data_IF_370073444515
#
_entry.id   IF_370073444515
#
_cell.length_a   1.000
_cell.length_b   1.000
_cell.length_c   1.000
_cell.angle_alpha   90.00
_cell.angle_beta   90.00
_cell.angle_gamma   90.00
#
_symmetry.space_group_name_H-M   'P 1'
#
loop_
_entity.id
_entity.type
_entity.pdbx_description
1 polymer ?
#
# COMPACT_ATOMS: atom_id res chain seq x y z
N UNK A 1 -28.22 -21.49 10.67
CA UNK A 1 -28.43 -20.26 11.23
C UNK A 1 -27.36 -20.27 12.37
N UNK A 2 -25.65 -19.68 12.24
CA UNK A 2 -25.10 -19.76 13.32
C UNK A 2 -24.83 -18.62 13.87
N UNK A 3 -25.51 -18.20 15.38
CA UNK A 3 -25.20 -17.22 16.00
C UNK A 3 -23.74 -16.44 16.31
N UNK A 4 -23.51 -15.29 15.60
CA UNK A 4 -21.83 -14.78 15.69
C UNK A 4 -22.44 -13.77 17.37
N UNK A 5 -22.23 -14.91 18.20
CA UNK A 5 -21.93 -14.21 19.42
C UNK A 5 -21.13 -12.91 19.32
N UNK A 6 -21.43 -11.78 19.61
CA UNK A 6 -20.70 -10.25 20.42
C UNK A 6 -19.11 -10.45 20.56
N UNK A 7 -18.21 -10.23 19.84
CA UNK A 7 -16.89 -10.30 20.50
C UNK A 7 -17.02 -9.77 21.96
N UNK A 8 -16.63 -10.44 23.04
CA UNK A 8 -16.25 -9.98 24.51
C UNK A 8 -15.63 -8.66 24.39
N UNK A 9 -16.40 -7.95 25.61
CA UNK A 9 -15.43 -6.52 25.91
C UNK A 9 -14.62 -6.68 26.10
N UNK A 10 -13.57 -5.75 26.13
CA UNK A 10 -12.29 -5.59 26.53
C UNK A 10 -12.38 -5.60 28.21
N UNK A 11 -11.50 -6.63 28.55
CA UNK A 11 -11.42 -6.82 30.24
C UNK A 11 -10.94 -5.83 30.88
N UNK A 12 -9.77 -5.03 30.39
CA UNK A 12 -9.91 -3.73 31.09
C UNK A 12 -10.93 -2.94 31.48
N UNK A 13 -10.96 -2.01 32.46
CA UNK A 13 -12.06 -1.25 33.28
C UNK A 13 -11.30 0.03 32.15
N UNK A 14 -12.64 0.59 31.53
CA UNK A 14 -12.58 2.00 30.77
C UNK A 14 -12.97 2.71 32.12
N UNK A 15 -11.64 3.74 32.59
CA UNK A 15 -11.71 4.73 33.50
C UNK A 15 -13.03 5.99 32.45
N UNK A 16 -14.15 5.79 33.12
CA UNK A 16 -14.82 7.24 32.96
C UNK A 16 -13.97 8.45 33.09
N UNK A 17 -13.60 9.05 32.11
CA UNK A 17 -12.69 10.48 32.41
C UNK A 17 -13.33 11.77 31.54
N UNK A 18 -13.75 12.83 32.02
CA UNK A 18 -13.51 13.95 31.04
C UNK A 18 -11.95 14.08 30.34
N UNK A 19 -11.35 14.08 29.55
CA UNK A 19 -9.87 14.27 29.06
C UNK A 19 -9.72 15.39 28.99
N UNK A 20 -11.06 16.38 28.82
CA UNK A 20 -10.78 17.55 28.41
C UNK A 20 -10.28 18.15 29.76
N UNK A 21 -10.24 18.06 31.02
CA UNK A 21 -9.82 18.54 31.80
C UNK A 21 -8.60 17.94 32.47
N UNK A 22 -7.99 16.91 31.83
CA UNK A 22 -6.72 16.41 32.31
C UNK A 22 -5.63 17.34 33.01
N UNK A 23 -4.84 17.52 34.02
CA UNK A 23 -3.92 17.89 34.50
C UNK A 23 -2.54 18.02 33.56
N UNK A 24 -2.60 16.88 32.67
CA UNK A 24 -1.49 16.57 31.76
C UNK A 24 -2.29 17.03 30.45
N UNK A 25 -1.54 17.56 29.06
CA UNK A 25 -1.35 17.30 28.01
C UNK A 25 -1.73 15.79 27.33
N UNK A 26 -2.32 15.27 26.13
CA UNK A 26 -2.28 14.45 25.35
C UNK A 26 -0.46 13.95 25.26
N UNK A 27 -0.30 12.68 25.11
CA UNK A 27 1.09 12.07 25.17
C UNK A 27 1.16 12.46 23.94
N UNK A 28 2.52 12.96 23.35
CA UNK A 28 2.73 13.20 21.75
C UNK A 28 2.74 11.73 21.12
N UNK A 29 2.68 11.70 19.96
CA UNK A 29 2.76 10.32 18.95
C UNK A 29 3.88 9.84 19.43
N UNK A 30 4.12 8.91 19.34
CA UNK A 30 5.38 7.37 19.16
C UNK A 30 5.81 7.32 18.14
N UNK A 31 6.85 6.75 17.68
CA UNK A 31 7.30 5.89 16.21
C UNK A 31 7.35 4.38 17.28
N UNK A 32 7.16 3.04 16.43
CA UNK A 32 7.41 1.91 17.49
C UNK A 32 8.66 1.50 16.42
N UNK A 33 9.60 2.48 16.36
CA UNK A 33 10.89 2.27 16.16
C UNK A 33 11.16 1.25 14.62
N UNK A 34 11.94 0.19 14.52
CA UNK A 34 11.90 -0.93 13.38
C UNK A 34 11.53 -1.75 13.71
N UNK A 35 9.98 -1.94 14.74
CA UNK A 35 9.79 -3.26 15.14
C UNK A 35 8.98 -4.33 13.58
N UNK A 36 8.75 -2.94 12.64
CA UNK A 36 7.52 -3.12 11.51
C UNK A 36 8.62 -4.06 10.66
N UNK A 37 9.78 -3.92 10.50
CA UNK A 37 11.16 -4.73 9.83
C UNK A 37 11.16 -5.92 10.35
N UNK A 38 11.49 -5.88 11.85
CA UNK A 38 11.60 -6.83 12.40
C UNK A 38 10.46 -8.71 12.87
N UNK A 39 9.86 -7.71 13.58
CA UNK A 39 8.75 -8.59 13.96
C UNK A 39 6.95 -9.09 13.15
N UNK A 40 7.11 -8.18 11.96
CA UNK A 40 5.60 -8.34 11.61
C UNK A 40 5.85 -9.29 9.73
N UNK A 41 7.14 -9.33 9.22
CA UNK A 41 7.54 -10.42 8.29
C UNK A 41 7.23 -11.92 8.49
N UNK A 42 6.22 -12.25 7.22
CA UNK A 42 6.45 -13.81 7.54
C UNK A 42 7.22 -14.61 6.23
N UNK A 43 7.20 -15.51 5.96
CA UNK A 43 8.13 -16.22 5.38
C UNK A 43 7.49 -16.27 3.36
N UNK A 44 6.41 -16.22 3.50
CA UNK A 44 5.29 -16.15 1.91
C UNK A 44 4.64 -14.55 2.56
N UNK A 45 5.31 -13.83 2.72
CA UNK A 45 4.84 -12.68 3.21
C UNK A 45 4.24 -11.77 1.61
N UNK A 46 5.84 -11.73 1.25
CA UNK A 46 6.03 -11.39 -0.54
C UNK A 46 5.29 -11.58 -1.50
N UNK A 47 4.65 -12.58 -1.49
CA UNK A 47 3.75 -13.50 -2.09
C UNK A 47 2.55 -13.42 -2.21
N UNK A 48 1.50 -12.17 -3.12
CA UNK A 48 0.48 -11.96 -3.11
C UNK A 48 -0.50 -12.99 -3.90
N UNK A 49 1.08 -13.59 -5.14
CA UNK A 49 0.25 -14.37 -6.33
C UNK A 49 0.98 -15.56 -6.05
N UNK A 50 0.65 -16.68 -6.03
CA UNK A 50 1.41 -17.97 -6.30
C UNK A 50 2.66 -18.27 -7.08
N UNK A 51 3.67 -19.20 -6.79
CA UNK A 51 4.87 -18.84 -7.70
C UNK A 51 4.61 -19.14 -8.90
N UNK A 52 3.70 -20.46 -9.28
CA UNK A 52 3.19 -20.57 -10.72
C UNK A 52 2.10 -19.50 -10.85
N UNK A 53 1.78 -18.78 -10.50
CA UNK A 53 0.26 -17.90 -11.00
C UNK A 53 0.55 -17.74 -12.47
N UNK A 54 -0.37 -17.79 -13.58
CA UNK A 54 -0.05 -17.11 -14.65
C UNK A 54 0.33 -15.73 -14.71
N UNK A 55 0.58 -15.15 -15.32
CA UNK A 55 0.92 -13.14 -15.62
C UNK A 55 1.72 -12.71 -14.30
N UNK A 56 2.10 -13.87 -13.24
CA UNK A 56 3.23 -13.16 -12.32
C UNK A 56 4.12 -12.58 -12.59
N UNK A 57 4.49 -11.40 -11.99
CA UNK A 57 5.23 -10.39 -11.63
C UNK A 57 5.81 -9.95 -10.66
N UNK A 58 7.05 -9.23 -10.34
CA UNK A 58 8.24 -9.13 -9.33
C UNK A 58 8.09 -7.22 -9.70
N UNK A 59 7.39 -6.34 -8.20
CA UNK A 59 7.64 -5.12 -8.07
C UNK A 59 8.58 -5.24 -7.30
N UNK A 60 9.72 -4.28 -7.57
CA UNK A 60 10.71 -4.24 -6.82
C UNK A 60 10.86 -2.90 -6.31
N UNK A 61 10.15 -2.26 -5.23
CA UNK A 61 10.18 -1.01 -4.21
C UNK A 61 11.09 -0.28 -3.59
N UNK A 62 11.33 0.21 -4.00
CA UNK A 62 13.23 1.06 -3.27
C UNK A 62 12.51 2.14 -2.73
N UNK A 63 12.87 2.64 -1.12
CA UNK A 63 12.45 3.02 -0.32
C UNK A 63 13.81 4.51 -0.12
N UNK A 64 13.38 5.49 0.15
CA UNK A 64 14.60 6.89 -0.32
C UNK A 64 14.24 7.56 0.90
N UNK A 65 15.10 7.84 1.91
CA UNK A 65 14.78 8.95 2.71
C UNK A 65 14.87 10.73 2.22
N UNK A 66 14.66 11.69 2.78
CA UNK A 66 15.31 12.87 2.42
C UNK A 66 16.36 13.42 2.08
N UNK A 67 17.50 12.43 3.14
CA UNK A 67 18.82 12.48 2.54
C UNK A 67 19.22 12.16 1.21
N UNK A 68 18.20 11.33 0.40
CA UNK A 68 19.03 10.40 -0.73
C UNK A 68 19.66 9.28 -0.39
N UNK A 69 19.10 8.06 0.85
CA UNK A 69 19.70 7.68 1.34
C UNK A 69 18.62 6.20 1.59
N UNK A 70 19.17 5.25 1.21
CA UNK A 70 18.22 3.84 0.78
C UNK A 70 17.43 3.70 2.27
N UNK A 71 16.29 3.62 3.07
CA UNK A 71 15.93 2.71 3.87
C UNK A 71 15.75 1.67 4.42
N UNK A 72 16.84 0.78 4.53
CA UNK A 72 16.85 -0.29 4.78
C UNK A 72 15.92 -1.38 5.81
N UNK A 73 15.22 -0.64 6.51
CA UNK A 73 14.05 -0.73 7.78
C UNK A 73 12.99 -0.72 7.18
N UNK A 74 12.97 0.01 5.79
CA UNK A 74 11.50 -0.21 5.22
C UNK A 74 10.59 -1.58 5.52
N UNK A 75 9.45 -1.20 5.31
CA UNK A 75 8.26 -2.26 5.44
C UNK A 75 7.37 -1.99 4.50
N UNK A 76 7.08 -2.75 3.58
CA UNK A 76 6.37 -2.03 2.36
C UNK A 76 4.77 -3.48 2.54
N UNK A 77 3.80 -2.62 2.87
CA UNK A 77 2.42 -3.65 2.46
C UNK A 77 2.19 -3.53 0.99
N UNK A 78 1.21 -4.27 0.29
CA UNK A 78 0.53 -3.75 -0.74
C UNK A 78 -0.84 -4.66 -1.19
N UNK A 79 -1.57 -3.62 -1.57
CA UNK A 79 -3.16 -3.88 -1.66
C UNK A 79 -3.71 -3.85 -2.54
N UNK A 80 -3.93 -4.98 -3.68
CA UNK A 80 -4.83 -4.84 -4.86
C UNK A 80 -5.75 -5.46 -5.33
N UNK A 81 -6.32 -5.41 -6.24
CA UNK A 81 -7.53 -6.35 -7.11
C UNK A 81 -6.90 -7.01 -7.91
N UNK A 82 -7.14 -8.18 -8.21
CA UNK A 82 -7.22 -9.15 -9.08
C UNK A 82 -6.97 -8.82 -10.64
N UNK A 83 -6.32 -9.63 -11.21
CA UNK A 83 -6.44 -9.44 -12.91
C UNK A 83 -7.63 -8.86 -13.57
N UNK A 84 -8.80 -9.26 -12.62
CA UNK A 84 -10.20 -8.47 -13.12
C UNK A 84 -10.76 -7.19 -13.17
N UNK A 85 -10.30 -6.79 -11.98
CA UNK A 85 -10.14 -5.76 -11.48
C UNK A 85 -11.11 -5.95 -10.31
N UNK A 86 -11.50 -6.95 -9.50
CA UNK A 86 -11.74 -7.54 -8.33
C UNK A 86 -11.08 -7.80 -7.19
N UNK A 87 -12.07 -7.67 -5.68
CA UNK A 87 -11.85 -7.98 -4.96
C UNK A 87 -12.52 -8.50 -4.05
N UNK A 88 -11.78 -10.30 -2.95
CA UNK A 88 -12.73 -10.52 -2.46
C UNK A 88 -13.29 -10.16 -1.11
N UNK A 89 -14.16 -9.35 -1.24
CA UNK A 89 -14.98 -8.61 -0.29
C UNK A 89 -16.08 -8.23 -0.49
N UNK A 90 -17.01 -8.46 0.58
CA UNK A 90 -18.56 -7.94 0.69
C UNK A 90 -18.68 -6.45 -0.18
N UNK A 91 -18.28 -5.68 0.40
CA UNK A 91 -18.38 -4.27 0.26
C UNK A 91 -17.77 -4.16 -1.54
N UNK A 92 -17.58 -5.11 -2.28
CA UNK A 92 -16.85 -5.13 -3.92
C UNK A 92 -18.43 -4.81 -4.43
N UNK A 93 -19.11 -3.75 -5.16
CA UNK A 93 -20.26 -3.64 -6.18
C UNK A 93 -20.26 -4.94 -6.65
N UNK A 94 -19.58 -5.77 -7.03
CA UNK A 94 -19.97 -6.84 -7.98
C UNK A 94 -19.91 -8.08 -6.77
N UNK A 95 -20.11 -8.38 -5.23
CA UNK A 95 -20.06 -9.25 -4.16
C UNK A 95 -18.62 -9.50 -4.15
N UNK A 96 -18.23 -10.05 -3.41
CA UNK A 96 -17.22 -11.04 -2.51
C UNK A 96 -17.04 -12.42 -3.41
N UNK A 97 -15.96 -12.79 -4.28
CA UNK A 97 -15.67 -13.93 -5.28
C UNK A 97 -14.62 -14.04 -5.06
N UNK A 98 -14.45 -15.73 -5.59
CA UNK A 98 -12.73 -16.10 -5.32
C UNK A 98 -12.22 -15.26 -6.51
N UNK A 99 -10.76 -14.99 -5.85
CA UNK A 99 -9.90 -14.25 -6.98
C UNK A 99 -9.22 -15.05 -7.79
N UNK A 100 -9.04 -14.18 -9.33
CA UNK A 100 -7.68 -14.62 -10.07
C UNK A 100 -6.41 -13.54 -10.45
N UNK A 101 -5.32 -15.19 -10.48
CA UNK A 101 -5.49 -16.32 -10.52
C UNK A 101 -6.14 -16.82 -9.26
N UNK A 102 -5.85 -18.24 -9.46
CA UNK A 102 -6.64 -18.85 -8.36
C UNK A 102 -5.42 -18.90 -7.08
N UNK A 103 -5.65 -19.33 -5.82
CA UNK A 103 -4.69 -18.89 -4.65
C UNK A 103 -4.16 -17.29 -4.98
N UNK A 104 -4.30 -16.10 -5.56
CA UNK A 104 -4.29 -14.94 -5.09
C UNK A 104 -4.32 -14.54 -3.81
N UNK A 105 -3.90 -13.92 -3.58
CA UNK A 105 -4.20 -13.26 -1.88
C UNK A 105 -4.50 -11.73 -1.91
N UNK A 106 -4.15 -10.81 -3.27
CA UNK A 106 -4.04 -8.96 -3.28
C UNK A 106 -3.64 -8.44 -2.08
N UNK A 107 -2.77 -9.21 -1.63
CA UNK A 107 -2.04 -8.14 -0.20
C UNK A 107 -0.80 -9.06 0.02
N UNK A 108 0.27 -8.33 0.16
CA UNK A 108 1.54 -8.84 0.08
C UNK A 108 1.70 -7.84 1.59
N UNK A 109 2.97 -8.07 2.07
CA UNK A 109 4.05 -7.51 3.11
C UNK A 109 5.38 -8.21 3.34
N UNK A 110 6.22 -6.99 2.40
CA UNK A 110 7.35 -7.13 1.80
C UNK A 110 8.55 -5.98 3.02
N UNK A 111 9.65 -7.19 3.73
CA UNK A 111 10.76 -6.11 4.63
C UNK A 111 11.72 -5.78 3.33
N UNK A 112 12.48 -4.41 3.24
CA UNK A 112 13.34 -4.45 2.49
C UNK A 112 14.79 -4.40 3.05
N UNK A 113 15.63 -4.76 1.99
CA UNK A 113 17.05 -5.49 1.99
C UNK A 113 17.88 -4.10 1.99
N UNK A 114 18.87 -4.54 2.43
CA UNK A 114 20.09 -3.18 2.73
C UNK A 114 20.24 -2.19 2.34
N UNK A 115 19.52 -2.31 0.27
CA UNK A 115 19.14 -1.31 -0.30
C UNK A 115 18.28 -0.73 -0.26
N UNK A 116 17.46 -0.57 0.57
CA UNK A 116 16.31 -0.22 0.86
C UNK A 116 14.90 -0.44 0.02
N UNK A 117 15.59 -1.86 -0.25
CA UNK A 117 14.23 -2.42 -2.35
C UNK A 117 13.15 -4.06 -1.05
N UNK A 118 12.18 -3.50 -1.04
CA UNK A 118 11.41 -4.90 -0.85
C UNK A 118 10.87 -5.01 -2.32
N UNK A 119 10.92 -6.66 -2.48
CA UNK A 119 9.86 -7.29 -3.39
C UNK A 119 9.03 -7.67 -2.98
N UNK A 120 7.90 -7.55 -4.09
CA UNK A 120 6.42 -8.31 -3.92
C UNK A 120 6.28 -8.84 -5.18
N UNK A 121 5.37 -10.24 -5.31
CA UNK A 121 5.41 -10.83 -6.16
C UNK A 121 3.48 -10.95 -6.26
N UNK A 122 3.59 -10.66 -7.24
CA UNK A 122 2.04 -10.43 -7.72
C UNK A 122 1.19 -10.62 -9.31
N UNK A 123 -0.03 -10.40 -9.70
CA UNK A 123 0.06 -10.39 -10.73
C UNK A 123 -0.44 -8.74 -10.96
N UNK A 124 -0.26 -8.48 -12.25
CA UNK A 124 -0.97 -6.78 -12.47
C UNK A 124 -2.75 -6.71 -12.11
N UNK A 125 -3.03 -5.94 -11.54
CA UNK A 125 -4.34 -5.64 -11.60
C UNK A 125 -5.45 -5.39 -12.86
N UNK A 126 -6.35 -5.37 -12.92
CA UNK A 126 -7.43 -5.02 -14.02
C UNK A 126 -8.02 -3.59 -13.12
N UNK A 127 -8.65 -2.68 -14.26
CA UNK A 127 -8.93 -1.98 -13.68
C UNK A 127 -10.25 -1.64 -13.11
N UNK A 128 -10.55 -1.13 -11.79
CA UNK A 128 -11.49 -0.71 -11.18
C UNK A 128 -12.74 -0.27 -10.80
N UNK A 129 -13.78 -0.53 -11.03
CA UNK A 129 -15.29 0.18 -10.86
C UNK A 129 -15.38 1.25 -10.26
N UNK A 130 -15.38 2.29 -10.17
CA UNK A 130 -15.76 3.09 -9.18
C UNK A 130 -17.70 3.24 -9.04
N UNK A 131 -18.23 4.26 -8.55
CA UNK A 131 -19.14 4.68 -8.07
C UNK A 131 -19.36 5.85 -9.60
N UNK A 132 -18.57 5.96 -9.84
CA UNK A 132 -18.63 7.06 -10.80
C UNK A 132 -18.32 6.45 -11.92
N UNK A 133 -18.73 7.16 -13.25
CA UNK A 133 -19.02 6.40 -14.59
C UNK A 133 -17.30 6.49 -15.47
N UNK A 134 -15.96 6.82 -14.68
CA UNK A 134 -14.48 6.71 -14.41
C UNK A 134 -14.51 5.13 -13.85
N UNK A 135 -13.23 5.10 -14.92
CA UNK A 135 -12.97 3.87 -13.85
C UNK A 135 -11.37 4.23 -12.81
N UNK A 136 -10.93 3.52 -11.80
CA UNK A 136 -9.89 3.49 -11.71
C UNK A 136 -8.78 2.92 -12.79
N UNK A 137 -7.45 3.32 -12.87
CA UNK A 137 -7.06 2.74 -13.73
C UNK A 137 -6.39 1.75 -12.94
N UNK A 138 -5.45 0.23 -13.51
CA UNK A 138 -5.12 -0.50 -13.05
C UNK A 138 -3.80 -0.05 -12.05
N UNK A 139 -3.84 -0.19 -10.92
CA UNK A 139 -2.93 0.49 -9.49
C UNK A 139 -2.18 -0.67 -8.31
N UNK A 140 -1.83 -0.49 -7.52
CA UNK A 140 -1.67 -0.93 -6.77
C UNK A 140 -1.35 0.09 -5.29
N UNK A 141 -2.55 -0.53 -4.47
CA UNK A 141 -2.03 0.76 -2.88
C UNK A 141 -0.95 0.21 -2.39
N UNK A 142 -0.31 0.99 -2.08
CA UNK A 142 1.05 0.72 -1.35
C UNK A 142 0.96 1.53 0.00
N UNK A 143 1.37 0.78 1.05
CA UNK A 143 1.48 1.42 2.62
C UNK A 143 3.11 0.98 2.64
N UNK A 144 3.91 2.52 3.16
CA UNK A 144 5.44 2.34 3.47
C UNK A 144 5.07 2.63 5.44
N UNK A 145 6.16 1.74 6.00
CA UNK A 145 6.51 1.74 7.19
C UNK A 145 8.21 1.98 7.32
N UNK A 146 8.62 2.86 7.69
CA UNK A 146 9.88 2.40 8.94
C UNK A 146 10.18 3.41 9.91
N UNK A 147 11.25 3.23 10.96
CA UNK A 147 11.81 3.78 11.91
C UNK A 147 11.39 4.91 11.61
N UNK A 148 10.90 5.92 12.82
CA UNK A 148 11.02 7.32 12.70
C UNK A 148 9.69 7.93 12.34
N UNK A 149 8.59 6.75 11.34
CA UNK A 149 7.32 7.74 11.13
C UNK A 149 6.45 7.53 12.38
N UNK A 150 5.51 8.59 12.61
CA UNK A 150 4.75 7.99 13.48
C UNK A 150 3.36 7.46 12.67
N UNK A 151 3.16 7.94 11.50
CA UNK A 151 2.12 7.44 10.57
C UNK A 151 2.55 6.32 9.36
N UNK A 152 1.94 5.93 9.03
CA UNK A 152 2.16 4.86 7.70
C UNK A 152 2.02 5.72 6.53
N UNK A 153 3.32 5.91 5.50
CA UNK A 153 2.26 6.81 4.05
C UNK A 153 1.90 5.33 2.82
N UNK A 154 0.95 6.54 2.67
CA UNK A 154 0.03 5.86 1.45
C UNK A 154 -0.04 6.00 0.49
N UNK A 155 0.37 5.17 -0.84
CA UNK A 155 0.36 6.15 -2.17
C UNK A 155 0.27 4.82 -3.24
N UNK A 156 0.25 5.11 -4.44
CA UNK A 156 -0.64 4.14 -5.07
C UNK A 156 0.59 3.78 -5.72
N UNK A 157 1.17 2.53 -7.18
CA UNK A 157 1.96 2.18 -8.10
C UNK A 157 0.92 2.15 -9.18
N UNK A 158 1.50 2.93 -10.30
CA UNK A 158 0.82 2.74 -11.51
C UNK A 158 1.91 1.89 -12.87
N UNK A 159 1.19 1.53 -13.83
CA UNK A 159 1.81 1.00 -14.76
C UNK A 159 1.88 1.65 -16.40
N UNK A 160 2.56 1.88 -16.85
CA UNK A 160 3.29 2.38 -17.72
C UNK A 160 2.46 2.81 -18.89
N UNK A 161 2.22 1.41 -18.95
CA UNK A 161 1.37 0.47 -20.60
C UNK A 161 -0.12 1.09 -20.50
N UNK A 162 -0.87 1.46 -19.58
CA UNK A 162 -1.88 2.15 -18.87
C UNK A 162 -2.08 3.25 -19.20
N UNK A 163 -1.35 4.02 -19.84
CA UNK A 163 -1.48 5.24 -20.23
C UNK A 163 -2.91 6.07 -20.70
N UNK A 164 -3.58 5.40 -21.15
CA UNK A 164 -4.65 5.71 -21.92
C UNK A 164 -6.01 5.45 -20.66
N UNK A 165 -5.82 4.63 -19.36
CA UNK A 165 -6.59 4.53 -18.37
C UNK A 165 -6.23 5.93 -17.44
N UNK A 166 -5.08 6.03 -17.20
CA UNK A 166 -4.68 6.97 -16.07
C UNK A 166 -5.04 9.02 -16.63
N UNK A 167 -5.10 8.75 -18.51
CA UNK A 167 -6.27 9.97 -17.96
C UNK A 167 -7.45 10.69 -17.68
N UNK A 168 -8.11 9.11 -17.58
CA UNK A 168 -9.28 9.23 -16.91
C UNK A 168 -9.59 8.81 -15.50
N UNK A 169 -8.23 8.55 -15.13
CA UNK A 169 -8.29 7.63 -13.57
C UNK A 169 -8.61 9.31 -12.69
N UNK A 170 -9.43 9.01 -11.68
CA UNK A 170 -9.94 10.31 -10.76
C UNK A 170 -8.48 10.69 -9.69
N UNK A 171 -8.29 9.72 -9.17
CA UNK A 171 -7.18 9.99 -8.53
C UNK A 171 -6.29 11.04 -9.64
N UNK A 172 -5.53 10.19 -10.28
CA UNK A 172 -4.12 11.06 -11.31
C UNK A 172 -4.92 12.24 -11.82
N UNK A 173 -6.30 12.34 -12.18
CA UNK A 173 -6.49 13.68 -12.53
C UNK A 173 -7.09 14.93 -11.35
N UNK A 174 -6.36 14.64 -9.76
CA UNK A 174 -6.60 15.36 -9.19
C UNK A 174 -5.27 16.02 -8.85
N UNK A 175 -4.00 15.08 -9.73
CA UNK A 175 -2.55 15.58 -9.25
C UNK A 175 -1.71 16.55 -10.69
N UNK A 176 -0.63 17.04 -10.71
CA UNK A 176 -0.09 17.32 -11.48
C UNK A 176 0.44 16.73 -12.24
N UNK A 177 0.39 16.95 -13.52
CA UNK A 177 1.36 15.89 -14.21
C UNK A 177 2.77 15.62 -14.25
N UNK A 178 3.91 16.60 -13.03
CA UNK A 178 4.77 15.80 -12.66
C UNK A 178 4.85 14.81 -11.28
N UNK A 179 3.48 15.33 -10.65
CA UNK A 179 2.94 14.47 -9.50
C UNK A 179 2.81 13.16 -10.19
N UNK A 180 2.09 12.84 -10.95
CA UNK A 180 1.80 11.88 -11.92
C UNK A 180 2.93 10.62 -12.52
N UNK A 181 3.60 11.47 -12.79
CA UNK A 181 4.58 10.40 -13.21
C UNK A 181 5.53 10.22 -12.41
N UNK A 182 5.64 10.54 -11.06
CA UNK A 182 5.79 10.03 -9.55
C UNK A 182 5.38 8.60 -9.34
N UNK A 183 4.34 8.23 -9.88
CA UNK A 183 3.48 7.23 -9.28
C UNK A 183 3.47 6.28 -10.63
N UNK A 184 4.10 6.50 -11.53
CA UNK A 184 4.18 5.42 -12.39
C UNK A 184 5.41 4.71 -12.56
N UNK A 185 5.46 3.51 -12.61
CA UNK A 185 6.42 2.17 -12.73
C UNK A 185 7.12 2.37 -13.75
N UNK A 186 8.69 2.05 -13.63
CA UNK A 186 9.72 1.42 -15.05
C UNK A 186 9.04 -0.31 -15.35
N UNK A 187 8.75 -0.34 -16.16
CA UNK A 187 8.97 -1.79 -16.56
C UNK A 187 10.24 -2.30 -16.42
N UNK A 188 10.78 -3.44 -15.93
CA UNK A 188 11.91 -4.25 -16.37
C UNK A 188 11.67 -5.83 -16.58
N UNK A 189 12.71 -6.53 -16.85
CA UNK A 189 12.57 -7.99 -16.81
C UNK A 189 11.89 -8.09 -16.09
N UNK A 190 10.86 -9.32 -15.89
CA UNK A 190 10.12 -9.97 -15.07
C UNK A 190 9.09 -9.09 -14.25
N UNK A 191 9.02 -7.80 -14.69
CA UNK A 191 8.05 -7.03 -13.79
C UNK A 191 8.14 -5.75 -13.65
N UNK A 192 8.20 -4.93 -12.83
CA UNK A 192 8.69 -3.48 -12.40
C UNK A 192 9.44 -2.80 -11.75
N UNK A 193 9.94 -2.22 -11.60
CA UNK A 193 11.10 -1.17 -10.21
C UNK A 193 9.98 0.37 -10.25
N UNK A 194 10.11 0.88 -9.08
CA UNK A 194 9.66 1.88 -8.65
C UNK A 194 10.66 2.75 -7.30
N UNK A 195 10.27 3.70 -7.27
CA UNK A 195 10.93 4.41 -6.17
C UNK A 195 10.52 5.14 -5.30
N UNK A 196 9.98 5.22 -4.45
CA UNK A 196 9.28 5.72 -3.17
C UNK A 196 10.20 6.92 -2.76
N UNK A 197 9.95 8.26 -2.62
CA UNK A 197 10.80 9.26 -1.50
C UNK A 197 9.94 9.63 -0.74
N UNK A 198 10.14 9.46 0.59
CA UNK A 198 9.44 9.70 1.51
C UNK A 198 9.46 11.04 2.23
N UNK A 199 10.36 12.04 1.54
CA UNK A 199 10.52 13.31 1.87
C UNK A 199 11.35 14.01 0.94
N UNK A 200 10.73 15.46 0.63
CA UNK A 200 12.30 15.97 -0.24
C UNK A 200 11.91 17.49 0.31
N UNK A 201 12.40 18.28 0.67
CA UNK A 201 12.60 19.60 1.22
C UNK A 201 12.14 20.52 -0.42
N UNK A 202 12.52 20.62 -0.70
CA UNK A 202 11.89 21.23 -2.30
C UNK A 202 10.41 20.81 -2.72
N UNK A 203 9.44 21.55 -3.04
CA UNK A 203 8.07 21.28 -2.96
C UNK A 203 7.68 20.71 -4.02
N UNK A 204 9.17 21.05 -5.15
CA UNK A 204 8.89 20.36 -6.87
C UNK A 204 9.82 19.53 -6.62
N UNK A 205 10.43 18.52 -5.42
CA UNK A 205 11.45 17.57 -5.93
C UNK A 205 10.34 16.23 -6.42
N UNK A 206 11.31 15.80 -5.98
CA UNK A 206 11.45 14.22 -6.06
C UNK A 206 10.44 13.12 -5.01
N UNK A 207 9.42 14.14 -3.85
CA UNK A 207 8.79 13.23 -3.37
C UNK A 207 7.64 12.68 -4.03
N UNK A 208 7.67 11.65 -3.24
CA UNK A 208 5.71 11.02 -3.83
C UNK A 208 4.90 11.10 -2.96
N UNK A 209 3.93 11.56 -4.28
CA UNK A 209 2.40 11.91 -3.73
C UNK A 209 1.98 10.72 -2.59
N UNK A 210 1.65 11.31 -1.30
CA UNK A 210 0.92 10.52 -0.39
C UNK A 210 -0.88 10.71 -0.47
N UNK A 211 -1.36 10.17 0.34
CA UNK A 211 -2.85 10.27 0.19
C UNK A 211 -3.13 9.64 1.99
N UNK A 212 -4.00 10.99 2.05
CA UNK A 212 -4.56 10.96 3.41
C UNK A 212 -6.02 10.02 3.00
N UNK A 213 -6.20 8.59 4.13
CA UNK A 213 -7.20 7.59 4.32
C UNK A 213 -8.76 8.24 5.13
#
# INVERSE_FOLDING_TARGET
>A
MTDHTAKPAPTYPVVPGDFTTAPFGVTPSQTVGPYWHIGLPWTDGPDAAPADAPGRITLAITVIDGARTPVADAMIETWQADTLGRFNHPDDPRGAVELTPAGFRGFARSAADPTGTALVHTVKPGAQPTETDADEAPHVNVSVFARGMLDRLVTRLYFPEDADAHATDPVLSSLSETERAKLVATKVDGGYSWTVYVQDEDANGVETPFFEL
#
